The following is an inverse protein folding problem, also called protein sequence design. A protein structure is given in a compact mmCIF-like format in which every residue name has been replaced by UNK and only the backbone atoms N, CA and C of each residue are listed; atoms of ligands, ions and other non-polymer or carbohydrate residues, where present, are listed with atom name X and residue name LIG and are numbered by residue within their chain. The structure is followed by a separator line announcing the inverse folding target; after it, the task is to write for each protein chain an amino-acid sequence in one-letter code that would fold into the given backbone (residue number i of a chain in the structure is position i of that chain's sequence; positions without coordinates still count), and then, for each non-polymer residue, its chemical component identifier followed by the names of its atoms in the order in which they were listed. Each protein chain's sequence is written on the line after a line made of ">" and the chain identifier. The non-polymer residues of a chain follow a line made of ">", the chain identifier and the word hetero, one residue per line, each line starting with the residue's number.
data_IF_021809605055
#
_entry.id   IF_021809605055
#
_cell.length_a   1.000
_cell.length_b   1.000
_cell.length_c   1.000
_cell.angle_alpha   90.00
_cell.angle_beta   90.00
_cell.angle_gamma   90.00
#
_symmetry.space_group_name_H-M   'P 1'
#
loop_
_entity.id
_entity.type
_entity.pdbx_description
1 polymer ?
#
# COMPACT_ATOMS: atom_id res chain seq x y z
N UNK A 1 56.36 -15.17 -23.54
CA UNK A 1 54.66 -14.77 -23.17
C UNK A 1 54.88 -14.42 -22.16
N UNK A 2 54.31 -13.11 -21.95
CA UNK A 2 53.88 -12.19 -21.06
C UNK A 2 52.70 -12.49 -20.35
N UNK A 3 51.68 -12.59 -19.61
CA UNK A 3 50.33 -12.34 -19.39
C UNK A 3 49.91 -10.84 -18.55
N UNK A 4 49.22 -10.35 -19.42
CA UNK A 4 48.56 -9.51 -18.95
C UNK A 4 47.82 -9.28 -17.87
N UNK A 5 47.83 -8.71 -17.21
CA UNK A 5 47.26 -8.67 -15.93
C UNK A 5 45.52 -7.36 -15.98
N UNK A 6 44.67 -8.09 -15.71
CA UNK A 6 43.54 -7.01 -16.11
C UNK A 6 43.61 -5.69 -14.76
N UNK A 7 43.51 -4.50 -15.07
CA UNK A 7 43.09 -3.15 -14.60
C UNK A 7 41.78 -3.58 -13.69
N UNK A 8 41.70 -3.10 -12.42
CA UNK A 8 40.27 -2.35 -11.69
C UNK A 8 39.49 -1.83 -12.42
N UNK A 9 39.02 -1.65 -12.91
CA UNK A 9 37.42 -0.37 -12.74
C UNK A 9 37.13 -0.07 -11.61
N UNK A 10 37.28 1.18 -11.45
CA UNK A 10 37.09 1.93 -10.08
C UNK A 10 36.03 2.78 -11.40
N UNK A 11 34.78 2.70 -10.39
CA UNK A 11 33.72 3.60 -10.60
C UNK A 11 32.84 3.78 -9.39
N UNK A 12 33.23 4.26 -8.62
CA UNK A 12 32.69 4.76 -7.01
C UNK A 12 32.02 5.75 -7.58
N UNK A 13 30.52 5.64 -8.21
CA UNK A 13 29.50 6.64 -8.35
C UNK A 13 28.83 7.02 -6.77
N UNK A 14 29.79 7.25 -6.27
CA UNK A 14 28.90 8.39 -4.96
C UNK A 14 27.63 8.90 -5.46
N UNK A 15 26.72 8.39 -5.54
CA UNK A 15 25.45 9.09 -5.53
C UNK A 15 25.42 9.66 -4.15
N UNK A 16 25.75 10.86 -3.52
CA UNK A 16 25.23 11.51 -2.82
C UNK A 16 24.06 11.67 -2.18
N UNK A 17 23.57 10.90 -0.93
CA UNK A 17 22.50 10.44 -0.41
C UNK A 17 22.03 12.03 0.23
N UNK A 18 21.10 12.63 -0.52
CA UNK A 18 20.59 13.32 0.25
C UNK A 18 19.78 13.46 1.89
N UNK A 19 20.26 13.70 3.04
CA UNK A 19 19.02 13.18 3.84
C UNK A 19 18.23 13.02 4.13
N UNK A 20 17.56 11.72 3.98
CA UNK A 20 16.07 12.16 4.06
C UNK A 20 14.76 13.23 4.85
N UNK A 21 15.49 14.01 5.73
CA UNK A 21 15.16 14.56 6.05
C UNK A 21 15.25 16.09 5.13
N UNK A 22 16.00 16.24 4.38
CA UNK A 22 15.91 17.57 3.64
C UNK A 22 15.38 17.35 2.53
N UNK A 23 15.09 16.42 1.83
CA UNK A 23 14.03 16.00 0.45
C UNK A 23 12.99 16.00 1.19
N UNK A 24 12.29 15.50 2.20
CA UNK A 24 11.08 15.44 3.30
C UNK A 24 10.35 17.12 3.55
N UNK A 25 11.45 17.85 3.76
CA UNK A 25 11.19 19.50 3.34
C UNK A 25 10.93 19.85 2.56
N UNK A 26 11.69 19.86 1.38
CA UNK A 26 11.33 20.23 -0.45
C UNK A 26 9.98 19.89 -0.57
N UNK A 27 9.53 18.52 0.01
CA UNK A 27 8.51 17.35 -0.92
C UNK A 27 7.16 18.38 -0.03
N UNK A 28 7.25 18.69 0.89
CA UNK A 28 6.42 19.79 1.84
C UNK A 28 6.13 20.77 1.07
N UNK A 29 7.11 21.82 0.48
CA UNK A 29 7.14 22.58 -0.16
C UNK A 29 6.88 22.30 -1.81
N UNK A 30 6.43 21.65 -2.41
CA UNK A 30 5.65 21.26 -3.56
C UNK A 30 4.14 21.71 -3.47
N UNK A 31 3.40 21.95 -3.76
CA UNK A 31 1.79 21.99 -3.93
C UNK A 31 1.05 20.60 -4.07
N UNK A 32 0.26 20.26 -3.46
CA UNK A 32 0.12 19.05 -3.26
C UNK A 32 -0.71 18.30 -4.67
N UNK A 33 -0.55 17.30 -5.09
CA UNK A 33 -0.79 16.70 -6.15
C UNK A 33 -2.58 16.37 -6.10
N UNK A 34 -3.64 16.62 -6.57
CA UNK A 34 -4.27 15.84 -6.30
C UNK A 34 -4.81 15.28 -7.80
N UNK A 35 -4.52 15.77 -8.71
CA UNK A 35 -5.16 15.20 -10.17
C UNK A 35 -3.96 15.44 -11.11
N UNK A 36 -3.02 14.15 -11.84
CA UNK A 36 -1.90 14.39 -12.99
C UNK A 36 -2.81 14.74 -13.89
N UNK A 37 -1.92 15.24 -14.84
CA UNK A 37 -2.38 15.94 -16.46
C UNK A 37 -1.20 15.85 -17.09
N UNK A 38 -1.01 14.97 -17.92
CA UNK A 38 0.19 14.56 -19.06
C UNK A 38 -0.73 14.32 -20.17
N UNK A 39 0.00 15.56 -20.95
CA UNK A 39 -0.43 15.36 -22.42
C UNK A 39 0.68 14.65 -23.36
N UNK A 40 1.43 13.69 -22.65
CA UNK A 40 2.64 12.77 -23.67
C UNK A 40 1.83 11.81 -23.85
N UNK A 41 0.88 11.07 -22.45
CA UNK A 41 0.79 9.50 -22.47
C UNK A 41 -0.60 9.63 -22.50
N UNK A 42 -1.14 8.38 -22.91
CA UNK A 42 -2.78 8.84 -23.03
C UNK A 42 -2.93 7.85 -21.57
N UNK A 43 -4.09 8.37 -21.18
CA UNK A 43 -5.06 8.17 -19.58
C UNK A 43 -5.27 7.02 -19.47
N UNK A 44 -4.76 5.34 -18.87
CA UNK A 44 -5.32 4.57 -19.06
C UNK A 44 -7.08 4.50 -17.85
N UNK A 45 -6.64 4.74 -16.62
CA UNK A 45 -7.24 4.85 -15.56
C UNK A 45 -6.59 5.77 -14.87
N UNK A 46 -8.01 6.64 -14.02
CA UNK A 46 -7.72 7.43 -12.92
C UNK A 46 -8.25 6.98 -11.79
N UNK A 47 -7.50 6.18 -10.53
CA UNK A 47 -8.28 5.32 -9.88
C UNK A 47 -8.59 6.29 -8.53
N UNK A 48 -8.39 6.01 -7.46
CA UNK A 48 -8.90 6.51 -5.90
C UNK A 48 -7.70 7.25 -5.12
N UNK A 49 -6.42 6.97 -5.93
CA UNK A 49 -5.45 7.55 -5.57
C UNK A 49 -4.18 7.22 -6.49
N UNK A 50 -4.40 6.76 -7.68
CA UNK A 50 -3.58 6.69 -8.74
C UNK A 50 -4.29 7.29 -9.67
N UNK A 51 -2.80 7.09 -10.57
CA UNK A 51 -3.22 7.65 -11.97
C UNK A 51 -2.35 7.14 -13.12
N UNK A 52 -2.45 6.32 -14.00
CA UNK A 52 -2.37 5.33 -14.49
C UNK A 52 -2.23 5.75 -16.21
N UNK A 53 -1.27 5.91 -16.55
CA UNK A 53 -0.92 6.05 -17.87
C UNK A 53 -0.28 5.03 -19.16
N UNK A 54 -0.62 4.72 -20.03
CA UNK A 54 -0.30 3.73 -21.28
C UNK A 54 1.32 4.35 -21.58
N UNK A 55 2.09 3.74 -21.23
CA UNK A 55 3.80 3.75 -21.86
C UNK A 55 3.95 2.44 -22.43
N UNK A 56 4.28 2.74 -24.24
CA UNK A 56 3.92 1.92 -25.32
C UNK A 56 2.67 0.63 -24.98
N UNK A 57 3.03 -0.67 -25.24
CA UNK A 57 1.79 -2.00 -25.55
C UNK A 57 1.69 -2.26 -24.13
N UNK A 58 2.85 -2.15 -23.19
CA UNK A 58 3.62 -3.44 -22.01
C UNK A 58 4.17 -2.59 -21.20
N UNK A 59 4.05 -1.30 -20.95
CA UNK A 59 4.37 -0.54 -19.69
C UNK A 59 3.30 0.33 -19.25
N UNK A 60 2.89 0.64 -17.96
CA UNK A 60 2.29 1.63 -17.11
C UNK A 60 3.33 2.61 -16.16
N UNK A 61 3.36 3.89 -16.70
CA UNK A 61 3.41 5.10 -15.25
C UNK A 61 2.22 5.20 -14.39
N UNK A 62 2.48 4.43 -13.45
CA UNK A 62 1.74 4.88 -12.41
C UNK A 62 1.84 6.07 -11.03
N UNK A 63 1.12 7.27 -11.46
CA UNK A 63 1.59 8.31 -11.11
C UNK A 63 0.81 8.23 -9.58
N UNK A 64 1.14 8.14 -8.52
CA UNK A 64 0.84 8.44 -7.39
C UNK A 64 0.20 10.03 -6.82
N UNK A 65 -1.28 10.26 -6.52
CA UNK A 65 -1.59 11.58 -5.99
C UNK A 65 -1.56 11.66 -4.43
N UNK A 66 -1.87 12.81 -4.26
CA UNK A 66 -1.98 12.65 -2.93
C UNK A 66 -3.51 13.16 -1.90
N UNK A 67 -4.27 12.26 -2.83
CA UNK A 67 -5.95 12.38 -2.80
C UNK A 67 -6.07 10.88 -1.49
N UNK A 68 -6.86 11.09 -0.48
CA UNK A 68 -6.62 10.10 0.32
C UNK A 68 -8.41 9.50 0.09
N UNK A 69 -8.81 8.18 0.37
CA UNK A 69 -10.02 7.62 0.25
C UNK A 69 -10.21 6.60 1.47
N UNK A 70 -11.63 6.98 1.77
CA UNK A 70 -11.78 6.54 3.17
C UNK A 70 -13.24 5.69 2.75
N UNK A 71 -13.56 5.08 3.47
CA UNK A 71 -14.34 4.37 2.74
C UNK A 71 -15.08 4.19 1.55
N UNK A 72 -14.24 3.83 0.14
CA UNK A 72 -14.00 3.86 -0.49
C UNK A 72 -14.89 5.23 -1.33
N UNK A 73 -14.89 6.54 -0.90
CA UNK A 73 -15.10 7.43 -1.26
C UNK A 73 -13.59 8.32 -1.04
N UNK A 74 -13.79 9.15 -2.47
CA UNK A 74 -12.33 10.15 -2.50
C UNK A 74 -12.85 11.48 -1.74
N UNK A 75 -11.92 12.39 -0.41
CA UNK A 75 -12.02 13.11 -0.24
C UNK A 75 -11.60 14.28 -0.95
N UNK A 76 -11.92 15.49 -0.39
CA UNK A 76 -11.78 16.57 -1.75
C UNK A 76 -10.46 17.32 -1.38
N UNK A 77 -9.95 17.38 -0.41
CA UNK A 77 -8.68 17.56 0.39
C UNK A 77 -7.45 16.46 0.25
N UNK A 78 -6.34 17.30 -0.47
CA UNK A 78 -5.27 16.22 -0.41
C UNK A 78 -4.58 16.61 0.56
N UNK A 79 -3.71 15.40 0.87
CA UNK A 79 -2.59 15.03 2.00
C UNK A 79 -1.87 15.43 1.60
N UNK A 80 -0.84 16.79 1.60
CA UNK A 80 0.55 17.00 1.30
C UNK A 80 1.45 16.07 1.08
N UNK A 81 2.25 15.45 0.26
CA UNK A 81 3.46 14.67 0.01
C UNK A 81 3.11 13.49 0.54
N UNK A 82 1.24 12.75 0.96
CA UNK A 82 1.02 11.31 0.46
C UNK A 82 1.84 10.54 -0.92
N UNK A 83 1.71 10.77 -1.73
CA UNK A 83 1.96 10.13 -3.25
C UNK A 83 3.23 9.76 -2.69
N UNK A 84 3.99 10.79 -3.04
CA UNK A 84 5.55 10.53 -2.81
C UNK A 84 6.12 9.75 -2.00
N UNK A 85 5.57 9.55 -0.85
CA UNK A 85 5.91 9.00 0.57
C UNK A 85 5.39 7.44 0.02
N UNK A 86 4.35 7.32 -0.08
CA UNK A 86 3.84 6.20 -0.04
C UNK A 86 4.55 5.23 -1.26
N UNK A 87 4.91 6.01 -2.88
CA UNK A 87 6.24 5.46 -3.78
C UNK A 87 7.16 5.10 -2.72
N UNK A 88 7.94 6.11 -1.84
CA UNK A 88 9.33 5.35 -1.46
C UNK A 88 9.05 3.84 -0.81
N UNK A 89 7.66 4.10 0.35
CA UNK A 89 7.59 3.19 0.92
C UNK A 89 7.69 1.62 -0.06
N UNK A 90 6.52 1.84 -0.48
CA UNK A 90 6.65 1.31 -2.18
C UNK A 90 8.03 0.50 -2.60
N UNK A 91 8.66 1.32 -3.13
CA UNK A 91 9.85 1.00 -3.61
C UNK A 91 10.73 0.19 -2.41
N UNK A 92 10.70 0.92 -1.17
CA UNK A 92 11.83 -0.11 -0.30
C UNK A 92 11.41 -1.35 0.04
N UNK A 93 9.91 -1.66 -0.04
CA UNK A 93 9.68 -3.31 -0.02
C UNK A 93 9.78 -3.91 -1.11
N UNK A 94 9.26 -2.88 -2.51
CA UNK A 94 9.78 -4.46 -3.40
C UNK A 94 11.28 -4.25 -3.12
N UNK A 95 12.23 -3.44 -2.56
CA UNK A 95 13.63 -4.14 -2.75
C UNK A 95 13.38 -4.90 -1.64
N UNK A 96 13.37 -5.17 -0.32
CA UNK A 96 13.40 -5.89 0.41
C UNK A 96 12.81 -7.23 0.45
N UNK A 97 11.90 -7.46 -0.55
CA UNK A 97 11.23 -8.69 -0.82
C UNK A 97 11.39 -9.00 -1.79
N UNK A 98 12.11 -8.40 -2.81
CA UNK A 98 12.74 -8.96 -4.14
C UNK A 98 12.95 -10.39 -4.14
N UNK A 99 13.49 -10.88 -3.29
CA UNK A 99 13.94 -12.46 -3.39
C UNK A 99 12.91 -13.21 -3.37
N UNK A 100 11.71 -13.24 -3.00
CA UNK A 100 10.37 -13.81 -2.58
C UNK A 100 9.63 -14.11 -3.79
N UNK A 101 9.37 -12.71 -4.53
CA UNK A 101 8.48 -12.76 -5.94
C UNK A 101 9.18 -11.96 -6.68
N UNK A 102 8.74 -12.12 -7.94
CA UNK A 102 9.30 -10.85 -9.03
C UNK A 102 8.48 -9.65 -8.40
N UNK A 103 8.38 -8.65 -9.41
CA UNK A 103 7.89 -7.73 -8.95
C UNK A 103 7.44 -6.47 -10.41
N UNK A 104 6.49 -5.89 -10.70
CA UNK A 104 6.11 -5.29 -11.38
C UNK A 104 6.83 -4.15 -12.23
N UNK A 105 8.24 -3.78 -11.47
CA UNK A 105 8.94 -2.18 -11.78
C UNK A 105 9.64 -3.17 -12.83
N UNK A 106 10.12 -1.76 -13.78
CA UNK A 106 11.28 -1.93 -14.96
C UNK A 106 12.44 -1.80 -14.52
N UNK A 107 12.62 -0.60 -13.31
CA UNK A 107 14.29 -0.25 -13.04
C UNK A 107 13.98 0.85 -13.61
N UNK A 108 13.60 1.31 -14.71
CA UNK A 108 13.38 2.55 -15.40
C UNK A 108 13.45 4.21 -14.55
N UNK A 109 13.63 4.94 -14.94
CA UNK A 109 13.35 6.45 -13.95
C UNK A 109 11.90 6.68 -14.99
N UNK A 110 10.94 6.69 -13.81
CA UNK A 110 9.66 7.60 -14.68
C UNK A 110 9.63 8.79 -15.27
N UNK A 111 10.68 9.94 -15.29
CA UNK A 111 10.69 10.65 -16.18
C UNK A 111 11.32 10.47 -17.32
N UNK A 112 12.00 9.38 -17.60
CA UNK A 112 12.64 9.34 -19.07
C UNK A 112 10.95 8.54 -19.71
N UNK A 113 10.06 8.87 -19.41
CA UNK A 113 8.73 8.77 -20.40
C UNK A 113 7.58 9.91 -20.48
N UNK A 114 8.17 11.16 -20.06
CA UNK A 114 7.43 12.31 -19.92
C UNK A 114 7.56 13.68 -20.69
N UNK A 115 7.21 14.50 -20.67
CA UNK A 115 7.80 15.95 -21.56
C UNK A 115 8.50 16.45 -20.10
N UNK A 116 9.40 17.23 -20.30
CA UNK A 116 10.96 17.90 -19.33
C UNK A 116 9.12 18.97 -18.07
N UNK A 117 8.13 19.22 -19.20
CA UNK A 117 7.31 20.32 -18.67
C UNK A 117 6.28 19.60 -17.51
N UNK A 118 6.25 18.50 -17.82
CA UNK A 118 5.61 17.26 -16.97
C UNK A 118 6.39 16.75 -15.66
N UNK A 119 7.53 16.66 -15.19
CA UNK A 119 8.37 15.64 -14.84
C UNK A 119 8.15 16.22 -13.11
N UNK A 120 7.57 17.71 -12.93
CA UNK A 120 6.86 17.89 -11.79
C UNK A 120 5.92 17.30 -11.00
N UNK A 121 4.96 16.83 -11.93
CA UNK A 121 4.10 16.04 -11.54
C UNK A 121 4.15 14.11 -11.40
N UNK A 122 5.42 13.71 -12.00
CA UNK A 122 5.86 12.50 -11.79
C UNK A 122 7.12 12.43 -10.55
N UNK A 123 7.61 13.50 -10.86
CA UNK A 123 9.17 13.18 -9.55
C UNK A 123 9.30 12.55 -7.89
N UNK A 124 9.56 11.49 -7.92
CA UNK A 124 9.44 10.62 -6.87
C UNK A 124 8.24 10.79 -6.28
N UNK A 125 7.24 10.46 -6.97
CA UNK A 125 5.93 10.04 -6.96
C UNK A 125 5.40 8.66 -7.85
N UNK A 126 6.52 8.53 -8.78
CA UNK A 126 5.42 7.43 -9.55
C UNK A 126 6.64 6.27 -9.47
N UNK A 127 5.64 5.60 -10.58
CA UNK A 127 6.55 3.99 -10.69
C UNK A 127 6.57 3.64 -12.19
N UNK A 128 7.31 3.18 -13.34
CA UNK A 128 7.49 2.66 -14.30
C UNK A 128 7.30 1.30 -14.68
N UNK A 129 6.28 0.43 -14.64
CA UNK A 129 5.94 -0.41 -14.53
C UNK A 129 5.23 -1.44 -15.44
N UNK A 130 5.82 -2.96 -15.56
CA UNK A 130 5.29 -4.00 -16.66
C UNK A 130 3.84 -3.80 -16.92
N UNK A 131 3.19 -3.74 -18.00
CA UNK A 131 1.82 -4.07 -17.94
C UNK A 131 1.52 -5.82 -17.79
N UNK A 132 0.97 -5.71 -16.87
CA UNK A 132 0.04 -7.57 -16.65
C UNK A 132 -1.33 -7.56 -16.81
N UNK A 133 -1.55 -8.93 -16.67
CA UNK A 133 -2.80 -9.41 -16.65
C UNK A 133 -3.20 -9.07 -15.20
N UNK A 134 -3.74 -8.90 -14.54
CA UNK A 134 -4.71 -8.53 -13.08
C UNK A 134 -4.88 -9.55 -12.60
N UNK A 135 -4.66 -10.42 -11.24
CA UNK A 135 -5.30 -11.54 -11.13
C UNK A 135 -6.76 -10.23 -10.24
N UNK A 136 -8.11 -10.90 -10.30
CA UNK A 136 -8.94 -10.44 -9.82
C UNK A 136 -9.64 -10.54 -8.51
N UNK A 137 -8.12 -10.35 -7.20
CA UNK A 137 -7.98 -11.26 -6.22
C UNK A 137 -7.12 -9.90 -5.19
N UNK A 138 -7.92 -9.40 -4.27
CA UNK A 138 -6.91 -8.87 -3.29
C UNK A 138 -6.35 -10.04 -2.06
N UNK A 139 -5.23 -10.52 -2.03
CA UNK A 139 -4.80 -11.14 -1.52
C UNK A 139 -4.38 -10.53 0.37
N UNK A 140 -5.21 -10.79 0.48
CA UNK A 140 -5.17 -9.85 1.97
C UNK A 140 -4.72 -11.00 2.71
N UNK A 141 -3.62 -10.82 4.03
CA UNK A 141 -2.93 -11.00 4.92
C UNK A 141 -3.22 -10.66 6.08
N UNK A 142 -3.54 -11.36 7.30
CA UNK A 142 -3.57 -11.10 8.59
C UNK A 142 -2.54 -11.50 9.59
N UNK A 143 -2.32 -11.21 10.60
CA UNK A 143 -1.29 -11.57 11.50
C UNK A 143 -1.91 -10.81 12.99
N UNK A 144 -2.65 -9.95 12.86
CA UNK A 144 -3.91 -9.81 14.18
C UNK A 144 -5.46 -9.08 13.64
N UNK A 145 -6.08 -9.64 14.51
CA UNK A 145 -7.83 -9.45 14.26
C UNK A 145 -8.22 -7.96 14.37
N UNK A 146 -8.29 -7.17 12.93
CA UNK A 146 -8.82 -5.99 12.97
C UNK A 146 -9.43 -5.98 11.83
N UNK A 147 -10.22 -4.66 12.00
CA UNK A 147 -10.68 -4.07 10.83
C UNK A 147 -12.15 -5.34 10.49
N UNK A 148 -12.19 -5.30 9.16
CA UNK A 148 -13.24 -6.21 8.72
C UNK A 148 -13.05 -7.49 9.21
N UNK A 149 -11.98 -8.08 9.69
CA UNK A 149 -11.59 -9.14 10.03
C UNK A 149 -12.48 -9.70 11.32
N UNK A 150 -12.08 -8.73 12.34
CA UNK A 150 -12.47 -8.19 13.49
C UNK A 150 -14.20 -8.67 13.36
N UNK A 151 -15.03 -7.85 12.60
CA UNK A 151 -16.26 -7.67 12.11
C UNK A 151 -16.91 -8.84 11.96
N UNK A 152 -16.22 -9.52 11.06
CA UNK A 152 -16.64 -10.74 10.73
C UNK A 152 -16.44 -12.14 11.98
N UNK A 153 -15.54 -12.07 12.68
CA UNK A 153 -14.97 -13.02 13.92
C UNK A 153 -16.37 -12.54 14.63
N UNK A 154 -16.83 -11.53 15.13
CA UNK A 154 -17.69 -11.39 15.92
C UNK A 154 -19.00 -12.07 15.67
N UNK A 155 -19.16 -12.38 14.25
CA UNK A 155 -20.44 -13.05 13.74
C UNK A 155 -20.33 -14.45 14.09
N UNK A 156 -19.30 -15.29 13.28
CA UNK A 156 -18.92 -16.54 12.84
C UNK A 156 -17.60 -17.18 13.60
N UNK A 157 -16.76 -16.51 14.39
CA UNK A 157 -15.39 -17.36 14.89
C UNK A 157 -14.99 -17.82 13.53
N UNK A 158 -14.98 -16.94 13.00
CA UNK A 158 -14.13 -17.22 11.63
C UNK A 158 -13.84 -15.65 10.51
N UNK A 159 -12.75 -15.97 10.29
CA UNK A 159 -12.70 -15.09 8.89
C UNK A 159 -12.03 -15.73 7.29
N UNK A 160 -13.18 -14.96 6.28
CA UNK A 160 -12.73 -15.69 4.89
C UNK A 160 -13.08 -17.72 5.02
N UNK A 161 -13.91 -18.11 6.12
CA UNK A 161 -13.81 -19.41 6.22
C UNK A 161 -12.65 -20.13 7.22
N UNK A 162 -11.40 -19.54 7.73
CA UNK A 162 -10.86 -19.94 8.50
C UNK A 162 -11.23 -19.76 9.94
N UNK A 163 -11.31 -20.82 10.77
CA UNK A 163 -11.65 -20.98 11.89
C UNK A 163 -10.48 -20.30 12.21
N UNK A 164 -11.23 -19.52 13.26
CA UNK A 164 -10.28 -18.92 14.73
C UNK A 164 -10.31 -19.05 16.17
N UNK A 165 -9.45 -19.44 17.11
CA UNK A 165 -9.79 -19.57 18.46
C UNK A 165 -10.92 -18.36 18.98
N UNK A 166 -12.02 -19.18 20.36
CA UNK A 166 -12.62 -18.60 21.16
C UNK A 166 -12.09 -17.85 21.78
N UNK A 167 -12.93 -16.87 22.15
CA UNK A 167 -12.49 -15.41 23.28
C UNK A 167 -11.30 -14.53 22.41
N UNK A 168 -10.82 -14.29 21.33
CA UNK A 168 -10.03 -13.44 20.92
C UNK A 168 -10.96 -11.55 20.71
N UNK A 169 -10.27 -11.03 21.27
CA UNK A 169 -10.98 -9.38 21.02
C UNK A 169 -10.40 -8.62 19.86
N UNK A 170 -10.82 -7.32 19.31
CA UNK A 170 -9.98 -6.64 18.71
C UNK A 170 -8.81 -6.30 18.96
N UNK A 171 -7.80 -6.32 17.67
CA UNK A 171 -6.35 -6.25 17.52
C UNK A 171 -5.65 -7.41 18.52
N UNK A 172 -6.19 -8.42 18.86
CA UNK A 172 -5.60 -9.77 19.43
C UNK A 172 -4.39 -10.27 18.55
N UNK A 173 -3.61 -10.48 18.43
CA UNK A 173 -2.34 -11.51 17.71
C UNK A 173 -2.74 -12.66 17.85
N UNK A 174 -3.01 -13.16 16.03
CA UNK A 174 -2.97 -14.40 15.18
C UNK A 174 -2.41 -15.40 16.07
N UNK A 175 -2.43 -16.67 15.83
CA UNK A 175 -0.97 -17.69 16.56
C UNK A 175 -0.52 -18.00 14.95
N UNK A 176 -1.10 -17.77 14.02
CA UNK A 176 0.00 -17.50 12.55
C UNK A 176 -0.92 -16.56 11.73
N UNK A 177 -0.16 -16.20 10.72
CA UNK A 177 -1.13 -15.08 9.95
C UNK A 177 -1.66 -16.42 9.44
N UNK A 178 -2.81 -15.56 8.73
CA UNK A 178 -3.83 -16.24 7.83
C UNK A 178 -4.14 -15.59 6.37
N UNK A 179 -4.81 -15.92 5.60
CA UNK A 179 -5.00 -15.59 4.41
C UNK A 179 -6.59 -15.46 4.42
N UNK A 180 -6.98 -14.33 3.79
CA UNK A 180 -8.33 -13.76 3.59
C UNK A 180 -8.19 -12.49 2.99
N UNK A 181 -8.67 -13.92 1.57
CA UNK A 181 -8.84 -13.12 0.31
C UNK A 181 -10.25 -11.66 0.52
N UNK A 182 -10.34 -11.40 -0.32
CA UNK A 182 -11.08 -10.34 -0.96
C UNK A 182 -11.62 -10.16 -2.66
N UNK A 183 -12.63 -10.50 -3.45
CA UNK A 183 -12.46 -10.41 -4.74
C UNK A 183 -12.74 -8.85 -5.20
N UNK A 184 -12.21 -8.49 -5.98
CA UNK A 184 -12.32 -7.22 -6.52
C UNK A 184 -13.06 -6.68 -7.16
N UNK A 185 -14.49 -6.12 -6.22
CA UNK A 185 -15.46 -5.33 -6.93
C UNK A 185 -15.34 -4.25 -7.93
N UNK A 186 -16.70 -3.99 -9.23
CA UNK A 186 -17.08 -3.44 -10.21
C UNK A 186 -16.50 -1.66 -9.42
N UNK A 187 -16.23 -1.22 -10.53
CA UNK A 187 -15.92 0.41 -10.25
C UNK A 187 -16.72 0.95 -9.27
N UNK A 188 -16.93 1.01 -7.74
CA UNK A 188 -17.67 1.86 -7.35
C UNK A 188 -18.73 0.68 -6.33
N UNK A 189 -18.21 -0.27 -6.34
CA UNK A 189 -18.90 -1.20 -5.01
C UNK A 189 -17.68 -1.48 -4.13
N UNK A 190 -17.65 -2.20 -2.90
CA UNK A 190 -17.14 -2.47 -2.20
C UNK A 190 -16.35 -4.07 -1.90
N UNK A 191 -14.89 -4.02 -1.90
CA UNK A 191 -14.80 -5.05 -2.51
C UNK A 191 -14.95 -6.47 -0.75
N UNK A 192 -15.71 -7.61 -1.38
CA UNK A 192 -15.84 -8.66 -0.73
C UNK A 192 -15.38 -9.48 -0.10
N UNK A 193 -15.40 -9.61 1.47
CA UNK A 193 -14.30 -11.10 2.02
C UNK A 193 -14.47 -12.49 1.35
N UNK A 194 -13.33 -13.10 0.70
CA UNK A 194 -14.15 -14.67 0.27
C UNK A 194 -13.22 -15.29 0.45
N UNK A 195 -13.77 -16.70 0.57
CA UNK A 195 -12.83 -17.86 0.85
C UNK A 195 -11.72 -18.08 -0.34
N UNK A 196 -11.27 -19.22 -0.10
CA UNK A 196 -9.84 -19.72 -0.43
C UNK A 196 -10.45 -20.57 -1.37
N UNK A 197 -11.50 -20.98 -1.50
CA UNK A 197 -12.21 -22.15 -2.33
C UNK A 197 -12.70 -20.53 -3.48
N UNK A 198 -13.08 -19.66 -3.23
CA UNK A 198 -13.48 -18.42 -4.08
C UNK A 198 -12.66 -18.25 -5.13
N UNK A 199 -11.17 -18.09 -4.20
CA UNK A 199 -10.10 -17.61 -5.07
C UNK A 199 -9.42 -18.77 -5.70
N UNK A 200 -9.61 -19.95 -5.65
CA UNK A 200 -9.80 -21.03 -6.53
C UNK A 200 -10.35 -20.86 -7.94
N UNK A 201 -11.43 -20.99 -7.77
CA UNK A 201 -12.17 -20.58 -8.71
C UNK A 201 -12.03 -19.14 -9.77
N UNK A 202 -11.67 -18.22 -9.14
CA UNK A 202 -11.39 -17.20 -9.86
C UNK A 202 -9.96 -17.29 -10.30
N UNK A 203 -8.74 -17.91 -9.70
CA UNK A 203 -7.37 -17.95 -10.40
C UNK A 203 -6.91 -19.36 -11.02
N UNK A 204 -7.49 -20.43 -10.70
CA UNK A 204 -7.43 -21.85 -10.64
C UNK A 204 -6.29 -22.26 -9.63
N UNK A 205 -6.68 -23.85 -9.07
CA UNK A 205 -6.10 -24.23 -8.34
C UNK A 205 -4.35 -23.79 -8.23
N UNK A 206 -3.62 -23.76 -9.38
CA UNK A 206 -2.61 -24.05 -8.99
C UNK A 206 -1.88 -22.00 -8.78
N UNK A 207 -2.69 -21.53 -9.44
CA UNK A 207 -2.42 -19.76 -8.64
C UNK A 207 -2.85 -19.37 -7.55
N UNK A 208 -4.37 -20.00 -7.18
CA UNK A 208 -4.64 -19.46 -6.00
C UNK A 208 -4.09 -20.20 -4.43
N UNK A 209 -2.95 -21.50 -4.80
CA UNK A 209 -2.31 -22.00 -3.91
C UNK A 209 -0.93 -20.97 -3.84
N UNK A 210 0.18 -20.62 -5.05
CA UNK A 210 0.87 -19.55 -4.94
C UNK A 210 0.77 -18.35 -4.54
N UNK A 211 -0.21 -18.01 -5.19
CA UNK A 211 -0.88 -16.51 -4.41
C UNK A 211 -1.15 -16.39 -2.76
N UNK A 212 -1.85 -18.07 -2.36
CA UNK A 212 -1.71 -17.86 -1.10
C UNK A 212 -0.20 -18.10 0.27
N UNK A 213 0.38 -18.56 -0.92
CA UNK A 213 1.67 -19.34 -0.10
C UNK A 213 2.72 -17.97 -0.19
N UNK A 214 3.04 -17.40 -1.63
CA UNK A 214 3.34 -16.17 -1.34
C UNK A 214 3.34 -15.12 -0.46
N UNK A 215 2.03 -15.12 -0.71
CA UNK A 215 1.10 -13.42 0.17
C UNK A 215 1.38 -13.65 2.06
N UNK A 216 1.21 -14.92 2.24
CA UNK A 216 1.65 -15.38 3.98
C UNK A 216 3.28 -15.08 4.28
N UNK A 217 4.03 -15.52 3.01
CA UNK A 217 6.03 -15.26 3.11
C UNK A 217 6.30 -14.05 3.05
N UNK A 218 5.95 -13.28 2.12
CA UNK A 218 6.12 -11.79 2.00
C UNK A 218 5.68 -11.06 3.26
N UNK A 219 4.16 -11.44 4.00
CA UNK A 219 3.86 -10.65 5.20
C UNK A 219 5.02 -10.90 6.12
N UNK A 220 4.96 -12.37 6.83
CA UNK A 220 5.92 -12.56 7.50
C UNK A 220 7.37 -11.83 7.71
N UNK A 221 7.88 -12.13 5.94
CA UNK A 221 8.82 -11.12 6.25
C UNK A 221 9.60 -9.67 6.53
N UNK A 222 8.13 -9.35 6.05
CA UNK A 222 7.47 -7.75 5.89
C UNK A 222 7.33 -7.34 7.46
N UNK A 223 6.62 -8.15 8.25
CA UNK A 223 6.26 -7.93 9.96
C UNK A 223 7.55 -8.47 10.54
N UNK A 224 8.58 -9.09 10.36
CA UNK A 224 9.86 -9.00 10.92
C UNK A 224 10.84 -8.11 10.63
N UNK A 225 10.78 -7.22 9.24
CA UNK A 225 11.56 -6.50 9.32
C UNK A 225 11.18 -5.12 10.01
N UNK A 226 9.35 -5.25 10.19
CA UNK A 226 9.01 -3.64 11.03
C UNK A 226 9.30 -4.01 12.41
N UNK A 227 8.96 -4.94 12.77
CA UNK A 227 9.13 -5.73 14.30
C UNK A 227 10.56 -4.65 14.61
N UNK A 228 11.81 -5.29 14.30
CA UNK A 228 12.88 -4.95 14.44
C UNK A 228 13.00 -2.80 14.40
N UNK A 229 12.12 -2.91 14.04
CA UNK A 229 11.74 -1.11 13.91
C UNK A 229 10.49 -0.42 14.47
N UNK A 230 9.96 -1.18 15.50
CA UNK A 230 9.04 -1.00 16.77
C UNK A 230 7.77 -0.91 16.07
N UNK A 231 7.78 -1.47 15.13
CA UNK A 231 6.06 -1.43 14.29
C UNK A 231 5.93 -3.01 13.77
N UNK A 232 4.28 -2.79 13.82
CA UNK A 232 3.63 -4.11 13.68
C UNK A 232 2.41 -3.62 12.33
N UNK A 233 2.97 -4.69 11.65
CA UNK A 233 1.96 -4.63 10.38
C UNK A 233 0.84 -5.75 10.50
N UNK A 234 -0.43 -4.98 11.22
CA UNK A 234 -1.67 -6.18 11.49
C UNK A 234 -1.67 -6.82 10.42
N UNK A 235 -2.10 -6.38 9.47
CA UNK A 235 -2.72 -7.15 7.98
C UNK A 235 -2.18 -5.96 6.88
N UNK A 236 -2.33 -6.35 5.55
CA UNK A 236 -1.92 -5.76 4.39
C UNK A 236 -2.64 -6.55 3.40
N UNK A 237 -2.72 -5.91 2.07
CA UNK A 237 -2.91 -6.28 0.99
C UNK A 237 -1.93 -6.38 -0.25
N UNK A 238 -1.39 -7.60 -1.15
CA UNK A 238 -1.09 -7.76 -1.65
C UNK A 238 -2.09 -7.91 -2.95
N UNK A 239 -1.74 -7.26 -4.58
CA UNK A 239 -1.98 -7.47 -5.69
C UNK A 239 -1.03 -8.44 -6.73
N UNK A 240 -1.68 -9.33 -7.31
CA UNK A 240 -0.85 -10.54 -8.56
C UNK A 240 -1.45 -10.04 -9.95
N UNK A 241 -0.23 -10.28 -10.79
CA UNK A 241 -0.76 -10.56 -12.09
C UNK A 241 0.08 -11.72 -13.01
N UNK A 242 -0.28 -11.74 -14.18
CA UNK A 242 0.72 -12.42 -15.00
C UNK A 242 1.20 -11.59 -16.20
N UNK A 243 2.90 -12.00 -16.22
CA UNK A 243 3.54 -11.42 -17.49
C UNK A 243 2.39 -12.26 -19.01
N UNK A 244 2.94 -12.10 -20.20
CA UNK A 244 3.03 -12.31 -21.37
C UNK A 244 3.04 -14.20 -21.30
N UNK A 245 4.14 -14.61 -20.46
CA UNK A 245 4.48 -15.34 -20.60
C UNK A 245 3.98 -16.57 -18.90
N UNK A 246 2.79 -15.97 -18.77
CA UNK A 246 2.20 -16.73 -17.56
C UNK A 246 3.17 -16.58 -16.37
N UNK A 247 3.88 -15.96 -15.72
CA UNK A 247 4.63 -15.76 -14.48
C UNK A 247 3.75 -15.06 -13.87
N UNK A 248 3.89 -15.26 -12.47
CA UNK A 248 3.48 -14.68 -11.48
C UNK A 248 4.12 -13.47 -11.36
N UNK A 249 3.30 -12.60 -11.01
CA UNK A 249 4.30 -11.40 -10.74
C UNK A 249 3.37 -10.60 -9.24
N UNK A 250 4.54 -10.04 -8.14
CA UNK A 250 3.68 -8.72 -7.64
C UNK A 250 3.54 -7.36 -7.94
N UNK A 251 2.15 -7.22 -7.57
CA UNK A 251 2.10 -5.68 -8.78
C UNK A 251 1.57 -4.96 -7.96
N UNK A 252 1.01 -3.19 -7.90
CA UNK A 252 0.63 -2.15 -8.05
C UNK A 252 1.32 -1.83 -6.20
N UNK A 253 1.16 -1.43 -5.39
CA UNK A 253 1.15 -0.39 -4.54
C UNK A 253 1.67 -1.69 -2.82
N UNK A 254 2.83 -1.99 -2.24
CA UNK A 254 2.48 -2.65 -1.25
C UNK A 254 3.35 -2.70 0.31
N UNK A 255 2.25 -2.69 1.54
CA UNK A 255 3.10 -2.47 2.28
C UNK A 255 2.69 -0.97 2.76
N UNK A 256 2.19 -0.09 2.56
CA UNK A 256 1.99 1.53 2.68
C UNK A 256 0.75 1.75 3.53
N UNK A 257 1.10 2.56 4.02
CA UNK A 257 -0.39 2.68 5.09
C UNK A 257 -1.59 2.91 4.53
N UNK A 258 -1.43 2.62 3.22
CA UNK A 258 -2.65 2.52 2.58
C UNK A 258 -3.50 1.17 2.29
N UNK A 259 -2.36 0.51 2.15
CA UNK A 259 -3.07 -1.13 1.69
C UNK A 259 -2.61 -1.98 3.06
N UNK A 260 -2.37 -1.29 4.07
CA UNK A 260 -1.77 -2.15 5.37
C UNK A 260 -2.20 -1.36 6.78
N UNK A 261 -2.15 -2.28 7.90
CA UNK A 261 -2.22 -1.61 9.08
C UNK A 261 -1.40 -1.50 9.53
N UNK A 262 -0.46 -0.18 10.43
CA UNK A 262 0.45 0.06 10.36
C UNK A 262 0.42 0.72 12.10
N UNK A 263 0.86 -0.56 13.29
CA UNK A 263 0.90 0.42 14.54
C UNK A 263 2.00 0.32 14.85
N UNK A 264 2.18 1.09 16.54
CA UNK A 264 3.58 1.89 16.97
C UNK A 264 3.72 0.30 17.73
N UNK A 265 4.66 -0.01 18.16
CA UNK A 265 4.40 -1.31 19.29
C UNK A 265 4.35 -0.89 20.62
N UNK A 266 4.79 0.52 20.53
CA UNK A 266 4.45 1.48 21.66
C UNK A 266 2.59 1.78 21.91
N UNK A 267 2.33 1.42 23.26
CA UNK A 267 0.92 1.43 23.12
C UNK A 267 -0.49 0.45 22.81
N UNK A 268 0.59 -0.67 21.97
CA UNK A 268 0.09 -1.22 21.41
C UNK A 268 -0.85 -2.30 22.59
N UNK A 269 0.13 -2.70 23.55
CA UNK A 269 -0.17 -3.58 24.92
C UNK A 269 -1.40 -3.10 25.55
N UNK A 270 -1.13 -1.39 25.69
CA UNK A 270 -1.90 -0.82 26.87
C UNK A 270 -3.67 -0.73 25.74
N UNK A 271 -3.57 -0.73 24.72
CA UNK A 271 -4.60 -0.18 24.14
C UNK A 271 -5.54 -2.10 24.04
N UNK A 272 -4.76 -3.00 23.84
CA UNK A 272 -5.04 -4.26 23.96
C UNK A 272 -5.89 -4.34 24.90
N UNK A 273 -4.95 -4.59 26.27
CA UNK A 273 -5.64 -4.62 27.73
C UNK A 273 -6.95 -3.64 27.52
N UNK A 274 -7.29 -2.98 27.49
CA UNK A 274 -8.79 -1.85 27.53
C UNK A 274 -9.66 -2.40 26.26
N UNK A 275 -9.53 -2.90 25.34
CA UNK A 275 -10.35 -3.42 24.13
C UNK A 275 -9.89 -2.41 23.08
N UNK A 276 -9.54 -1.16 23.65
CA UNK A 276 -9.20 0.05 22.47
C UNK A 276 -8.50 -0.59 21.32
N UNK A 277 -9.07 0.40 20.17
CA UNK A 277 -8.20 0.27 18.74
C UNK A 277 -6.39 0.61 19.26
N UNK A 278 -5.50 0.00 18.76
CA UNK A 278 -4.15 0.42 18.78
C UNK A 278 -3.86 1.85 18.15
N UNK A 279 -3.25 2.70 18.89
CA UNK A 279 -2.40 3.40 18.05
C UNK A 279 -2.45 2.89 16.36
N UNK A 280 -2.38 3.90 15.57
CA UNK A 280 -2.19 3.69 13.93
C UNK A 280 -1.12 5.13 12.84
N UNK A 281 -0.47 4.41 12.25
CA UNK A 281 0.09 5.34 11.25
C UNK A 281 -0.73 5.30 9.84
N UNK A 282 -1.37 4.43 10.07
CA UNK A 282 -2.68 4.58 8.72
C UNK A 282 -3.76 5.21 8.68
N UNK A 283 -4.71 4.67 7.88
CA UNK A 283 -6.08 5.75 7.24
C UNK A 283 -6.87 5.74 8.61
N UNK A 284 -6.80 5.15 9.29
CA UNK A 284 -7.74 5.01 10.90
C UNK A 284 -7.80 6.37 11.72
N UNK A 285 -7.30 6.96 11.45
CA UNK A 285 -7.20 8.36 11.86
C UNK A 285 -8.55 8.86 11.51
N UNK A 286 -8.01 9.43 9.97
CA UNK A 286 -9.40 9.74 9.16
C UNK A 286 -10.45 8.73 8.83
N UNK A 287 -10.27 7.94 9.04
CA UNK A 287 -11.64 6.89 9.30
C UNK A 287 -12.54 7.23 10.67
N UNK A 288 -11.84 7.27 12.07
CA UNK A 288 -12.29 7.40 13.11
C UNK A 288 -12.86 9.31 12.97
N UNK A 289 -12.45 9.89 12.52
CA UNK A 289 -12.64 11.23 12.40
C UNK A 289 -13.95 11.28 11.42
N UNK A 290 -14.17 10.41 10.22
CA UNK A 290 -14.78 10.29 9.11
C UNK A 290 -16.40 10.14 9.71
N UNK A 291 -16.21 8.51 11.24
CA UNK A 291 -17.32 8.45 11.85
C UNK A 291 -17.72 9.53 12.23
N UNK A 292 -17.69 10.45 13.08
CA UNK A 292 -17.97 11.65 13.90
C UNK A 292 -18.91 12.58 12.87
N UNK A 293 -18.23 12.55 11.64
CA UNK A 293 -18.73 13.82 10.56
C UNK A 293 -19.72 13.96 10.19
N UNK A 294 -20.40 14.86 9.85
CA UNK A 294 -21.68 15.47 9.50
C UNK A 294 -21.88 15.74 8.06
N UNK A 295 -23.08 15.56 7.40
CA UNK A 295 -22.89 16.62 6.29
C UNK A 295 -24.14 16.81 6.52
N UNK A 296 -24.88 18.41 6.28
CA UNK A 296 -26.28 18.65 6.10
C UNK A 296 -26.92 18.81 7.68
N UNK A 297 -26.09 18.55 8.75
CA UNK A 297 -26.07 18.30 10.29
C UNK A 297 -26.35 17.10 10.70
N UNK A 298 -26.57 15.86 9.36
CA UNK A 298 -26.65 14.53 9.76
C UNK A 298 -25.31 13.76 10.01
N UNK A 299 -25.35 12.56 10.38
CA UNK A 299 -24.26 11.71 10.63
C UNK A 299 -24.14 11.51 8.87
N UNK A 300 -22.51 11.31 8.81
CA UNK A 300 -22.24 11.23 7.04
C UNK A 300 -22.77 9.58 7.34
N UNK A 301 -23.59 9.28 5.68
CA UNK A 301 -23.99 7.73 5.16
C UNK A 301 -22.55 7.16 4.95
N UNK A 302 -21.15 7.50 4.38
CA UNK A 302 -19.78 6.91 3.92
C UNK A 302 -20.41 7.09 2.17
N UNK A 303 -20.93 8.11 1.83
CA UNK A 303 -21.47 8.22 0.02
C UNK A 303 -21.14 9.82 -0.56
N UNK A 304 -20.83 9.75 -1.30
CA UNK A 304 -20.82 10.98 -1.82
C UNK A 304 -21.86 12.23 -1.80
N UNK A 305 -21.37 13.34 -1.32
CA UNK A 305 -20.28 14.30 -1.34
C UNK A 305 -19.18 13.39 0.15
N UNK A 306 -18.19 13.64 -0.32
CA UNK A 306 -17.15 13.73 1.08
C UNK A 306 -17.66 14.85 2.12
N UNK A 307 -17.37 14.54 3.34
CA UNK A 307 -17.39 15.69 4.67
C UNK A 307 -16.36 16.19 3.99
N UNK A 308 -15.89 17.67 4.18
CA UNK A 308 -14.65 18.29 4.01
C UNK A 308 -13.58 18.39 5.38
N UNK A 309 -12.37 17.46 4.90
CA UNK A 309 -11.45 17.83 5.96
C UNK A 309 -10.68 19.07 6.72
N UNK A 310 -10.92 19.00 7.75
CA UNK A 310 -10.21 20.20 8.47
C UNK A 310 -8.88 20.12 8.27
N UNK A 311 -7.86 21.79 8.14
CA UNK A 311 -6.67 21.48 8.12
C UNK A 311 -5.54 21.05 9.10
N UNK A 312 -6.32 20.63 10.40
CA UNK A 312 -5.63 20.31 11.64
C UNK A 312 -5.78 18.40 11.38
N UNK A 313 -6.79 17.80 11.01
CA UNK A 313 -7.28 16.67 10.27
C UNK A 313 -6.05 16.21 9.28
N UNK A 314 -5.56 17.23 8.20
CA UNK A 314 -4.87 16.90 7.16
C UNK A 314 -3.17 16.82 7.60
N UNK A 315 -3.15 17.79 7.90
CA UNK A 315 -1.81 17.80 8.86
C UNK A 315 -1.53 16.67 9.88
N UNK A 316 -2.59 16.11 10.55
CA UNK A 316 -2.09 15.11 11.43
C UNK A 316 -1.77 13.85 10.36
N UNK A 317 -2.81 13.77 9.76
CA UNK A 317 -2.46 12.41 8.67
C UNK A 317 -1.18 12.03 7.78
N UNK A 318 -0.83 13.72 7.15
CA UNK A 318 0.68 13.68 6.98
C UNK A 318 1.49 13.48 8.08
N UNK A 319 1.61 13.78 9.14
CA UNK A 319 2.31 13.96 10.18
C UNK A 319 2.21 11.82 10.47
N UNK A 320 1.47 11.45 10.63
CA UNK A 320 1.24 9.75 10.92
C UNK A 320 1.68 8.96 9.67
N UNK A 321 1.78 9.37 8.17
CA UNK A 321 2.42 8.50 7.37
C UNK A 321 3.79 9.07 6.93
N UNK A 322 4.03 10.01 7.64
CA UNK A 322 5.66 10.48 7.95
C UNK A 322 6.33 9.68 9.22
N UNK A 323 5.64 9.87 9.98
CA UNK A 323 5.88 8.78 11.01
C UNK A 323 5.93 7.68 10.73
N UNK A 324 5.82 6.99 10.42
CA UNK A 324 5.62 5.56 9.59
C UNK A 324 6.87 5.22 8.93
N UNK A 325 7.15 5.87 7.91
CA UNK A 325 8.54 6.31 7.44
C UNK A 325 9.69 6.51 7.87
N UNK A 326 9.74 7.30 8.82
CA UNK A 326 10.57 7.45 9.87
C UNK A 326 10.82 6.39 10.76
N UNK A 327 9.90 5.50 11.28
CA UNK A 327 10.36 4.53 12.06
C UNK A 327 10.61 3.24 10.92
N UNK A 328 10.39 3.11 9.70
CA UNK A 328 10.71 2.18 9.14
C UNK A 328 12.16 2.68 8.74
N UNK A 329 12.80 3.36 8.49
CA UNK A 329 13.97 3.65 7.97
C UNK A 329 15.13 4.12 9.28
N UNK A 330 14.58 4.06 10.30
CA UNK A 330 15.21 4.38 11.43
C UNK A 330 16.01 2.82 11.88
N UNK A 331 17.31 2.93 11.93
CA UNK A 331 18.20 1.44 12.51
C UNK A 331 18.45 1.00 13.79
#
# INVERSE_FOLDING_TARGET
>A
MRRRRPHPIAGDNLVATVPDTVLFHAMTLIAPLHTSDLASLPLLARGKVRDNYAVGEDRILMVASDRISAFDVIMGEPIPGKGALLTRMALFWFEKLGQIVPNHLTGEAPESVVLPAEVPQVQGRSMLVQRLQPIAVEAVVRGYLAGSGWKEYQQSQSVCGVPLPAGLSNAAKLPHPIYTPAAKAAAGEHDENITFERTVEIAGPELASQIRSLSIQLYESAAAIAWERGLIIADTKFEFGLTKDNQLVLMDEILTPDSSRYWPMEGYEAAYAKGENPPSYDKQFVRDWLEQAKVGGLPWNKTPPAPRLPRDVIAKTAEKYREAWERLMSK
#
